data_IF_545359418720
#
_entry.id   IF_545359418720
#
_cell.length_a   1.000
_cell.length_b   1.000
_cell.length_c   1.000
_cell.angle_alpha   90.00
_cell.angle_beta   90.00
_cell.angle_gamma   90.00
#
_symmetry.space_group_name_H-M   'P 1'
#
loop_
_entity.id
_entity.type
_entity.pdbx_description
1 polymer ?
#
# COMPACT_ATOMS: atom_id res chain seq x y z
N UNK A 1 27.38 -4.12 20.11
CA UNK A 1 27.63 -4.50 18.63
C UNK A 1 26.88 -5.63 18.61
N UNK A 2 27.34 -6.98 18.73
CA UNK A 2 26.94 -8.31 18.83
C UNK A 2 25.40 -8.52 19.16
N UNK A 3 24.94 -8.32 20.12
CA UNK A 3 23.56 -8.10 20.54
C UNK A 3 22.83 -7.02 19.31
N UNK A 4 23.31 -5.71 19.21
CA UNK A 4 22.59 -4.87 18.01
C UNK A 4 22.41 -5.84 16.53
N UNK A 5 23.41 -6.48 16.09
CA UNK A 5 23.02 -7.24 14.74
C UNK A 5 21.83 -8.34 14.99
N UNK A 6 22.06 -8.98 15.96
CA UNK A 6 21.16 -10.39 16.03
C UNK A 6 19.78 -9.50 16.53
N UNK A 7 19.75 -8.34 17.27
CA UNK A 7 18.29 -7.87 17.14
C UNK A 7 17.86 -7.28 15.49
N UNK A 8 19.02 -6.77 15.01
CA UNK A 8 18.57 -6.59 13.64
C UNK A 8 17.97 -7.27 12.86
N UNK A 9 19.05 -8.49 13.06
CA UNK A 9 18.38 -9.73 12.17
C UNK A 9 17.02 -10.44 12.15
N UNK A 10 16.49 -10.31 14.04
CA UNK A 10 15.57 -10.54 14.48
C UNK A 10 14.26 -9.97 13.91
N UNK A 11 14.58 -8.72 13.94
CA UNK A 11 13.63 -7.94 13.35
C UNK A 11 12.81 -7.74 11.77
N UNK A 12 14.36 -8.03 11.46
CA UNK A 12 14.35 -8.29 9.51
C UNK A 12 13.33 -9.78 9.59
N UNK A 13 13.86 -11.09 10.35
CA UNK A 13 12.77 -11.94 10.31
C UNK A 13 11.45 -11.52 11.00
N UNK A 14 10.91 -11.31 11.66
CA UNK A 14 9.61 -10.00 12.30
C UNK A 14 8.98 -9.94 11.00
N UNK A 15 9.70 -8.52 10.66
CA UNK A 15 9.08 -8.12 9.37
C UNK A 15 8.91 -8.64 8.11
N UNK A 16 9.22 -9.96 7.74
CA UNK A 16 9.30 -10.80 6.46
C UNK A 16 8.07 -11.83 7.51
N UNK A 17 8.36 -12.03 8.66
CA UNK A 17 6.69 -13.08 8.74
C UNK A 17 5.88 -12.46 9.06
N UNK A 18 5.67 -10.85 9.23
CA UNK A 18 4.45 -10.30 9.55
C UNK A 18 4.05 -9.73 8.21
N UNK A 19 5.11 -9.27 7.06
CA UNK A 19 4.94 -9.18 5.68
C UNK A 19 3.88 -10.76 4.90
N UNK A 20 4.65 -11.49 5.33
CA UNK A 20 3.81 -12.92 4.86
C UNK A 20 2.20 -13.36 5.48
N UNK A 21 2.30 -12.82 6.92
CA UNK A 21 0.80 -12.77 7.61
C UNK A 21 -0.35 -11.68 6.94
N UNK A 22 0.51 -10.47 6.70
CA UNK A 22 -0.48 -9.47 6.32
C UNK A 22 -0.74 -9.97 4.89
N UNK A 23 0.06 -10.56 4.22
CA UNK A 23 -0.35 -10.92 2.96
C UNK A 23 -1.19 -12.63 2.91
N UNK A 24 -1.46 -12.85 3.38
CA UNK A 24 -2.21 -14.18 3.84
C UNK A 24 -3.40 -13.59 4.29
N UNK A 25 -3.39 -12.76 5.12
CA UNK A 25 -4.75 -12.27 6.03
C UNK A 25 -5.34 -11.42 4.82
N UNK A 26 -4.62 -10.99 4.32
CA UNK A 26 -5.20 -9.85 2.99
C UNK A 26 -5.90 -11.21 2.08
N UNK A 27 -5.40 -12.28 1.58
CA UNK A 27 -5.47 -13.21 0.79
C UNK A 27 -6.80 -13.76 1.01
N UNK A 28 -6.90 -14.56 2.61
CA UNK A 28 -8.22 -14.75 3.26
C UNK A 28 -9.29 -14.23 3.48
N UNK A 29 -9.41 -12.60 3.92
CA UNK A 29 -10.20 -12.09 3.75
C UNK A 29 -11.05 -11.53 2.60
N UNK A 30 -9.92 -11.13 1.84
CA UNK A 30 -9.92 -10.04 0.64
C UNK A 30 -10.50 -10.43 -0.75
N UNK A 31 -8.80 -11.60 -1.30
CA UNK A 31 -8.83 -11.92 -2.23
C UNK A 31 -9.41 -13.18 -2.80
N UNK A 32 -10.05 -14.29 -1.63
CA UNK A 32 -10.95 -15.48 -1.67
C UNK A 32 -12.00 -15.08 -2.11
N UNK A 33 -12.84 -13.90 -1.44
CA UNK A 33 -13.81 -13.30 -1.56
C UNK A 33 -14.70 -13.28 -3.34
N UNK A 34 -15.47 -14.03 -2.99
CA UNK A 34 -16.46 -13.55 -4.79
C UNK A 34 -16.71 -12.60 -4.91
N UNK A 35 -17.11 -11.45 -4.49
CA UNK A 35 -17.39 -10.35 -4.38
C UNK A 35 -15.96 -9.05 -4.95
N UNK A 36 -15.35 -9.83 -4.44
CA UNK A 36 -14.18 -9.28 -5.04
C UNK A 36 -13.48 -8.99 -5.85
N UNK A 37 -13.10 -10.66 -6.20
CA UNK A 37 -13.21 -11.76 -7.28
C UNK A 37 -13.94 -11.46 -8.93
N UNK A 38 -15.10 -10.78 -8.72
CA UNK A 38 -16.35 -10.20 -9.71
C UNK A 38 -15.87 -9.00 -10.14
N UNK A 39 -15.93 -7.88 -8.85
CA UNK A 39 -15.68 -6.78 -9.17
C UNK A 39 -14.17 -6.17 -9.88
N UNK A 40 -13.57 -6.69 -9.39
CA UNK A 40 -11.83 -6.69 -9.69
C UNK A 40 -12.02 -6.93 -11.47
N UNK A 41 -12.20 -8.22 -11.61
CA UNK A 41 -12.39 -8.39 -13.21
C UNK A 41 -13.59 -7.39 -14.41
N UNK A 42 -14.26 -7.05 -12.80
CA UNK A 42 -15.28 -6.02 -14.03
C UNK A 42 -14.37 -4.59 -14.48
N UNK A 43 -13.67 -4.31 -13.27
CA UNK A 43 -12.91 -3.01 -13.05
C UNK A 43 -11.72 -3.17 -14.23
N UNK A 44 -11.28 -4.20 -14.28
CA UNK A 44 -10.19 -4.59 -15.44
C UNK A 44 -10.55 -4.26 -16.95
N UNK A 45 -11.82 -5.26 -17.09
CA UNK A 45 -12.89 -4.84 -18.28
C UNK A 45 -13.13 -4.28 -18.97
N UNK A 46 -13.25 -3.58 -17.78
CA UNK A 46 -14.26 -2.05 -17.75
C UNK A 46 -13.15 -1.07 -18.55
N UNK A 47 -11.96 -1.25 -17.52
CA UNK A 47 -10.89 0.08 -18.11
C UNK A 47 -10.01 -0.05 -19.03
N UNK A 48 -9.83 -1.45 -19.72
CA UNK A 48 -9.45 -1.41 -20.82
C UNK A 48 -10.16 -1.48 -21.84
N UNK A 49 -11.09 -1.62 -21.85
CA UNK A 49 -12.40 -0.87 -22.84
C UNK A 49 -12.48 0.28 -23.04
N UNK A 50 -12.03 1.17 -22.14
CA UNK A 50 -12.33 2.64 -21.65
C UNK A 50 -11.10 2.97 -22.28
N UNK A 51 -9.73 2.37 -22.17
CA UNK A 51 -8.84 3.07 -23.03
C UNK A 51 -8.36 2.53 -24.26
N UNK A 52 -8.70 1.30 -24.74
CA UNK A 52 -9.10 1.35 -26.51
C UNK A 52 -9.77 2.36 -27.04
N UNK A 53 -10.84 2.70 -26.81
CA UNK A 53 -12.35 3.48 -26.98
C UNK A 53 -11.36 5.44 -27.34
N UNK A 54 -10.68 5.29 -26.04
CA UNK A 54 -9.84 6.65 -25.79
C UNK A 54 -8.79 6.60 -27.00
N UNK A 55 -8.26 6.00 -27.10
CA UNK A 55 -7.08 5.37 -28.37
C UNK A 55 -7.71 5.29 -28.94
N UNK A 56 -8.63 4.88 -29.86
CA UNK A 56 -9.25 4.78 -31.01
C UNK A 56 -9.95 5.82 -31.69
N UNK A 57 -10.35 6.85 -30.97
CA UNK A 57 -11.28 7.58 -31.25
C UNK A 57 -10.23 9.46 -30.93
N UNK A 58 -8.74 9.80 -30.25
CA UNK A 58 -8.56 11.15 -30.53
C UNK A 58 -9.16 12.43 -30.06
N UNK A 59 -8.64 13.72 -30.16
CA UNK A 59 -9.12 14.92 -30.27
C UNK A 59 -10.87 14.77 -31.10
N UNK A 60 -10.76 13.91 -32.18
CA UNK A 60 -12.19 14.35 -32.79
C UNK A 60 -13.34 13.65 -32.89
N UNK A 61 -13.15 13.21 -31.00
CA UNK A 61 -14.66 12.93 -30.83
C UNK A 61 -16.05 13.61 -31.12
N UNK A 62 -16.83 12.76 -31.66
CA UNK A 62 -18.37 13.75 -31.36
C UNK A 62 -18.69 13.96 -30.05
N UNK A 63 -19.67 15.08 -30.01
CA UNK A 63 -20.41 15.19 -28.44
C UNK A 63 -21.19 14.54 -28.03
N UNK A 64 -21.95 13.39 -29.54
CA UNK A 64 -22.36 12.42 -28.48
C UNK A 64 -21.70 11.02 -27.99
N UNK A 65 -20.67 10.94 -28.32
CA UNK A 65 -19.52 9.73 -28.02
C UNK A 65 -18.36 10.03 -26.64
N UNK A 66 -18.20 11.62 -26.70
CA UNK A 66 -17.85 12.47 -25.44
C UNK A 66 -18.78 12.09 -24.09
N UNK A 67 -20.38 12.73 -24.49
CA UNK A 67 -21.00 12.02 -23.29
C UNK A 67 -21.23 10.40 -23.19
N UNK A 68 -20.62 9.19 -23.84
CA UNK A 68 -20.86 8.19 -23.76
C UNK A 68 -19.40 7.84 -22.91
N UNK A 69 -18.24 8.33 -23.37
CA UNK A 69 -17.02 7.78 -22.63
C UNK A 69 -17.54 8.54 -21.22
N UNK A 70 -17.73 10.03 -20.85
CA UNK A 70 -18.14 10.14 -19.72
C UNK A 70 -18.62 9.37 -19.17
N UNK A 71 -19.93 9.25 -19.38
CA UNK A 71 -20.83 7.78 -18.40
C UNK A 71 -20.23 6.80 -18.14
N UNK A 72 -19.45 5.57 -18.83
CA UNK A 72 -18.58 4.97 -18.71
C UNK A 72 -17.39 5.01 -17.83
N UNK A 73 -17.17 6.23 -17.82
CA UNK A 73 -15.70 6.52 -16.62
C UNK A 73 -16.62 6.93 -15.34
N UNK A 74 -17.73 7.28 -15.28
CA UNK A 74 -18.44 7.54 -14.02
C UNK A 74 -18.96 6.17 -13.45
N UNK A 75 -19.52 5.50 -14.37
CA UNK A 75 -19.67 3.56 -13.93
C UNK A 75 -18.07 2.78 -13.67
N UNK A 76 -17.27 3.24 -14.40
CA UNK A 76 -15.88 2.58 -13.76
C UNK A 76 -15.26 3.31 -12.52
N UNK A 77 -15.59 4.75 -12.21
CA UNK A 77 -15.31 5.25 -11.00
C UNK A 77 -16.00 4.74 -10.05
N UNK A 78 -17.43 4.22 -9.98
CA UNK A 78 -18.43 3.72 -9.11
C UNK A 78 -17.89 2.23 -9.00
N UNK A 79 -17.49 1.19 -9.68
CA UNK A 79 -16.97 -0.06 -9.31
C UNK A 79 -15.84 -0.45 -8.51
N UNK A 80 -15.03 1.04 -9.39
CA UNK A 80 -13.48 0.90 -8.64
C UNK A 80 -13.73 1.39 -6.91
N UNK A 81 -14.45 2.45 -6.47
CA UNK A 81 -15.26 2.64 -5.17
C UNK A 81 -15.34 1.57 -4.48
N UNK A 82 -16.19 0.93 -5.11
CA UNK A 82 -17.31 -0.05 -4.09
C UNK A 82 -15.82 -1.68 -4.01
N UNK A 83 -14.99 -1.21 -5.08
CA UNK A 83 -13.90 -2.63 -4.85
C UNK A 83 -12.40 -1.61 -3.84
N UNK A 84 -12.53 -0.82 -3.98
CA UNK A 84 -11.60 -0.31 -2.52
C UNK A 84 -12.51 -0.04 -1.83
N UNK A 85 -13.40 -0.14 -0.98
CA UNK A 85 -14.41 0.01 0.24
C UNK A 85 -14.18 -1.36 0.26
N UNK A 86 -14.69 -2.36 -0.61
CA UNK A 86 -14.41 -3.81 0.12
C UNK A 86 -13.04 -3.88 0.72
N UNK A 87 -11.79 -3.60 0.31
CA UNK A 87 -10.43 -3.61 0.41
C UNK A 87 -10.06 -2.73 1.60
N UNK A 88 -10.60 -1.43 1.78
CA UNK A 88 -10.95 -0.67 2.60
C UNK A 88 -11.08 -1.42 4.06
N UNK A 89 -12.65 -1.98 4.35
CA UNK A 89 -12.50 -2.83 5.41
C UNK A 89 -11.93 -3.91 5.84
N UNK A 90 -11.93 -5.05 5.29
CA UNK A 90 -10.82 -6.04 5.32
C UNK A 90 -9.73 -4.95 6.02
N UNK A 91 -8.94 -4.26 5.08
CA UNK A 91 -7.75 -4.12 5.76
C UNK A 91 -7.38 -2.83 7.32
N UNK A 92 -8.41 -1.81 6.78
CA UNK A 92 -8.81 -1.57 8.66
C UNK A 92 -9.00 -2.97 10.01
N UNK A 93 -9.47 -4.08 9.13
CA UNK A 93 -9.44 -4.88 10.57
C UNK A 93 -7.94 -5.66 10.50
N UNK A 94 -7.23 -5.50 9.76
CA UNK A 94 -5.84 -6.02 9.42
C UNK A 94 -4.92 -5.11 9.92
N UNK A 95 -5.17 -3.88 9.79
CA UNK A 95 -4.86 -2.71 10.42
C UNK A 95 -4.99 -2.99 12.18
N UNK A 96 -6.10 -2.60 12.40
CA UNK A 96 -5.87 -3.13 14.00
C UNK A 96 -5.05 -4.10 14.61
N UNK A 97 -5.11 -5.50 14.24
CA UNK A 97 -4.49 -6.66 14.33
C UNK A 97 -2.21 -6.37 14.09
N UNK A 98 -2.31 -5.56 12.90
CA UNK A 98 -1.00 -4.85 12.87
C UNK A 98 -0.41 -4.43 14.14
N UNK A 99 -1.73 -3.20 14.45
CA UNK A 99 -1.13 -1.81 15.75
C UNK A 99 -1.03 -2.81 16.87
N UNK A 100 -1.93 -3.75 16.99
CA UNK A 100 -1.59 -4.47 18.28
C UNK A 100 -0.22 -5.46 18.25
N UNK A 101 -0.05 -6.22 17.28
CA UNK A 101 1.44 -6.70 16.45
C UNK A 101 2.64 -5.69 17.21
N UNK A 102 2.54 -4.51 16.59
CA UNK A 102 3.48 -3.30 16.49
C UNK A 102 3.88 -2.89 18.09
N UNK A 103 2.60 -2.81 18.72
CA UNK A 103 2.78 -2.59 20.18
C UNK A 103 3.45 -3.18 21.26
N UNK A 104 2.98 -4.66 20.88
CA UNK A 104 4.08 -5.80 21.30
C UNK A 104 5.02 -5.77 21.28
N UNK A 105 5.69 -5.21 20.07
CA UNK A 105 7.05 -5.70 19.48
C UNK A 105 7.94 -4.26 20.14
N UNK A 106 6.74 -2.90 20.19
CA UNK A 106 7.57 -1.84 20.34
C UNK A 106 7.90 -2.23 22.31
N UNK A 107 7.39 -2.67 22.74
CA UNK A 107 7.47 -2.80 24.06
C UNK A 107 8.60 -3.50 24.30
N UNK A 108 8.73 -4.48 23.84
CA UNK A 108 9.86 -5.51 23.70
C UNK A 108 11.32 -5.00 23.34
N UNK A 109 11.18 -3.85 22.58
CA UNK A 109 12.55 -3.78 22.16
C UNK A 109 12.67 -1.91 22.52
N UNK A 110 11.98 -1.52 23.96
CA UNK A 110 12.27 -0.01 24.06
C UNK A 110 12.96 0.12 24.99
N UNK A 111 13.58 1.55 24.41
CA UNK A 111 15.07 2.26 24.70
C UNK A 111 16.30 0.82 24.28
N UNK A 112 15.46 0.67 23.04
CA UNK A 112 17.10 -0.47 22.25
C UNK A 112 17.53 -0.27 21.02
N UNK A 113 18.52 0.15 21.14
CA UNK A 113 19.42 0.58 19.42
C UNK A 113 19.45 -0.62 19.20
N UNK A 114 18.68 -0.28 17.72
CA UNK A 114 18.05 -1.53 16.99
C UNK A 114 19.20 -1.76 15.53
N UNK A 115 19.84 -0.59 15.15
CA UNK A 115 20.49 -0.42 14.05
C UNK A 115 21.23 0.96 14.00
N UNK A 116 22.46 1.41 13.35
CA UNK A 116 22.93 2.75 13.38
C UNK A 116 22.62 2.90 11.57
N UNK A 117 21.98 3.97 11.39
CA UNK A 117 22.20 4.87 10.13
C UNK A 117 23.44 5.09 10.13
N UNK A 118 23.58 4.99 8.17
CA UNK A 118 25.02 5.91 7.72
C UNK A 118 25.15 7.34 7.72
N UNK A 119 23.84 7.90 8.01
CA UNK A 119 23.37 8.86 7.50
C UNK A 119 22.30 9.67 8.55
N UNK A 120 22.27 11.01 9.42
CA UNK A 120 21.09 11.27 10.14
C UNK A 120 19.61 11.53 9.24
N UNK A 121 18.82 11.23 9.77
CA UNK A 121 17.57 10.84 9.26
C UNK A 121 16.93 12.69 9.01
N UNK A 122 16.28 13.32 7.81
CA UNK A 122 15.51 14.49 7.65
C UNK A 122 14.50 14.48 9.12
N UNK A 123 14.42 15.96 9.15
CA UNK A 123 13.91 16.00 10.85
C UNK A 123 12.07 15.40 10.58
N UNK A 124 11.55 15.90 9.84
CA UNK A 124 10.34 14.97 10.12
C UNK A 124 10.60 13.86 9.81
N UNK A 125 11.41 12.99 9.45
CA UNK A 125 11.12 10.91 9.98
C UNK A 125 11.86 10.84 11.27
N UNK A 126 12.69 11.91 11.20
CA UNK A 126 14.02 12.17 12.58
C UNK A 126 12.92 11.38 13.77
N UNK A 127 11.63 12.00 14.43
CA UNK A 127 10.93 11.67 14.99
C UNK A 127 10.14 9.89 15.37
N UNK A 128 10.29 9.42 14.16
CA UNK A 128 10.03 7.52 13.83
C UNK A 128 11.49 6.94 14.28
N UNK A 129 12.49 7.75 13.40
CA UNK A 129 13.60 6.80 13.62
C UNK A 129 14.35 6.73 14.67
N UNK A 130 14.25 7.35 16.31
CA UNK A 130 14.63 7.49 17.12
C UNK A 130 13.15 7.82 17.82
N UNK A 131 12.53 7.25 17.59
CA UNK A 131 11.39 6.92 18.54
C UNK A 131 11.51 6.05 19.54
N UNK A 132 11.16 6.17 21.25
CA UNK A 132 11.62 5.49 22.24
C UNK A 132 12.86 4.75 22.54
N UNK A 133 14.31 5.56 21.91
CA UNK A 133 15.02 5.83 22.16
C UNK A 133 15.86 6.69 23.05
N UNK A 134 16.65 5.99 23.67
CA UNK A 134 17.69 7.14 24.68
C UNK A 134 18.82 7.63 24.35
N UNK A 135 18.89 9.53 24.36
CA UNK A 135 19.91 10.30 23.97
C UNK A 135 19.39 11.01 23.07
N UNK A 136 20.64 11.82 22.40
CA UNK A 136 20.64 12.93 21.06
C UNK A 136 21.24 12.30 19.83
N UNK A 137 21.73 10.87 19.85
CA UNK A 137 22.18 10.46 18.52
C UNK A 137 21.30 9.96 17.51
N UNK A 138 20.77 11.10 16.53
CA UNK A 138 19.97 11.01 15.34
C UNK A 138 20.56 10.00 13.95
N UNK A 139 21.50 9.35 14.61
CA UNK A 139 22.35 8.26 13.71
C UNK A 139 21.53 6.86 14.37
N UNK A 140 21.20 6.80 15.23
CA UNK A 140 20.98 5.48 16.57
C UNK A 140 19.20 5.21 15.55
N UNK A 141 18.98 4.17 15.47
CA UNK A 141 17.65 3.56 14.86
C UNK A 141 16.67 2.59 15.85
N UNK A 142 15.22 3.02 16.19
CA UNK A 142 14.29 2.27 16.63
C UNK A 142 13.74 1.55 16.17
N UNK A 143 13.32 0.54 16.76
CA UNK A 143 12.20 -1.29 16.25
C UNK A 143 11.51 -0.98 15.21
N UNK A 144 10.82 0.55 15.53
CA UNK A 144 9.50 0.75 14.76
C UNK A 144 9.62 1.06 13.29
N UNK A 145 10.71 1.96 13.16
CA UNK A 145 11.58 2.53 11.92
C UNK A 145 11.92 1.11 11.11
N UNK A 146 12.63 0.66 11.39
CA UNK A 146 13.06 -0.81 10.80
C UNK A 146 12.14 -1.14 10.21
N UNK A 147 11.30 -2.09 11.42
CA UNK A 147 10.21 -2.99 11.45
C UNK A 147 9.06 -2.12 10.21
N UNK A 148 8.97 -0.28 9.98
CA UNK A 148 7.80 -0.25 9.19
C UNK A 148 8.53 -0.47 7.73
N UNK A 149 10.08 0.10 7.48
CA UNK A 149 10.38 -0.11 6.51
C UNK A 149 10.76 -1.41 5.81
N UNK A 150 10.85 -2.24 6.74
CA UNK A 150 10.93 -3.59 6.43
C UNK A 150 9.65 -4.26 6.03
N UNK A 151 8.72 -4.19 6.51
CA UNK A 151 7.49 -4.69 6.47
C UNK A 151 6.54 -4.32 5.59
N UNK A 152 6.74 -2.80 5.10
CA UNK A 152 6.31 -1.78 3.98
C UNK A 152 6.71 -2.38 2.51
N UNK A 153 8.19 -2.64 2.71
CA UNK A 153 9.33 -2.54 1.08
C UNK A 153 8.62 -4.28 0.97
N UNK A 154 9.07 -4.93 1.93
CA UNK A 154 8.87 -6.69 1.56
C UNK A 154 7.53 -6.88 0.91
N UNK A 155 5.98 -6.06 1.63
CA UNK A 155 4.98 -6.43 1.57
C UNK A 155 4.85 -5.96 0.03
N UNK A 156 4.92 -4.91 -0.16
CA UNK A 156 4.56 -4.41 -1.84
C UNK A 156 5.41 -5.19 -3.07
N UNK A 157 6.70 -5.74 -2.93
CA UNK A 157 7.34 -6.65 -3.47
C UNK A 157 6.44 -8.02 -3.73
N UNK A 158 6.03 -8.33 -2.32
CA UNK A 158 5.48 -9.85 -2.30
C UNK A 158 4.12 -9.44 -2.95
N UNK A 159 3.23 -8.04 -3.17
CA UNK A 159 2.78 -8.34 -3.89
C UNK A 159 2.69 -7.75 -5.38
N UNK A 160 3.40 -7.66 -5.87
CA UNK A 160 3.99 -7.18 -7.02
C UNK A 160 4.32 -8.31 -7.51
N UNK A 161 5.05 -9.36 -6.73
CA UNK A 161 5.48 -10.72 -7.59
C UNK A 161 4.19 -11.64 -7.53
N UNK A 162 3.13 -11.80 -7.02
CA UNK A 162 1.77 -12.35 -6.89
C UNK A 162 1.04 -11.75 -7.17
N UNK A 163 0.87 -11.04 -8.15
CA UNK A 163 0.13 -9.84 -9.45
C UNK A 163 -1.17 -9.29 -8.78
N UNK A 164 -1.13 -9.28 -7.03
CA UNK A 164 -2.09 -8.99 -6.35
C UNK A 164 -1.80 -7.12 -6.26
N UNK A 165 -1.10 -6.67 -6.83
CA UNK A 165 -0.82 -5.27 -7.17
C UNK A 165 -1.81 -4.62 -8.19
N UNK A 166 -2.24 -3.60 -7.79
CA UNK A 166 -3.50 -3.00 -9.01
C UNK A 166 -2.66 -3.01 -10.08
N UNK A 167 -3.36 -3.12 -11.40
CA UNK A 167 -2.92 -3.33 -12.45
C UNK A 167 -2.42 -1.59 -13.06
N UNK A 168 -1.49 -1.38 -13.81
CA UNK A 168 -1.51 -0.32 -13.91
C UNK A 168 -2.14 0.64 -15.04
N UNK A 169 -3.20 0.30 -15.73
CA UNK A 169 -4.66 0.70 -15.99
C UNK A 169 -5.54 0.77 -15.44
N UNK A 170 -5.91 0.03 -14.21
CA UNK A 170 -6.44 0.04 -12.74
C UNK A 170 -6.24 1.57 -12.01
N UNK A 171 -4.99 1.73 -12.11
CA UNK A 171 -4.31 2.63 -11.01
C UNK A 171 -4.12 4.13 -11.74
N UNK A 172 -4.85 3.98 -13.19
CA UNK A 172 -4.56 5.71 -14.07
C UNK A 172 -5.76 6.10 -13.96
N UNK A 173 -6.64 5.12 -13.83
CA UNK A 173 -8.24 5.28 -13.76
C UNK A 173 -8.94 5.51 -12.22
N UNK A 174 -8.30 4.87 -11.40
CA UNK A 174 -8.27 5.06 -10.04
C UNK A 174 -7.65 6.14 -9.61
N UNK A 175 -8.26 7.66 -9.69
CA UNK A 175 -7.86 8.66 -9.15
C UNK A 175 -7.60 8.50 -7.64
N UNK A 176 -6.65 8.39 -7.46
CA UNK A 176 -5.35 8.20 -6.40
C UNK A 176 -6.05 8.85 -5.44
N UNK A 177 -6.87 8.20 -4.41
CA UNK A 177 -7.29 9.07 -3.16
C UNK A 177 -5.94 10.07 -2.81
N UNK A 178 -5.11 9.71 -2.79
CA UNK A 178 -3.50 10.87 -2.91
C UNK A 178 -2.71 11.17 -3.90
N UNK A 179 -3.63 11.14 -5.07
CA UNK A 179 -2.56 11.69 -6.87
C UNK A 179 -3.19 12.70 -6.58
N UNK A 180 -2.22 13.13 -7.68
CA UNK A 180 -3.15 14.72 -8.18
C UNK A 180 -4.03 14.86 -9.39
N UNK A 181 -5.18 15.36 -9.33
CA UNK A 181 -6.39 15.44 -9.42
C UNK A 181 -6.39 14.54 -11.11
N UNK A 182 -7.21 14.02 -11.57
CA UNK A 182 -7.18 13.93 -12.98
C UNK A 182 -7.05 15.05 -13.77
N UNK A 183 -6.18 15.42 -14.61
CA UNK A 183 -6.35 16.78 -15.49
C UNK A 183 -7.25 16.83 -16.04
N UNK A 184 -8.64 17.64 -15.68
CA UNK A 184 -9.49 18.39 -17.03
C UNK A 184 -8.70 18.14 -18.21
N UNK A 185 -8.99 17.76 -19.30
CA UNK A 185 -8.79 18.15 -20.71
C UNK A 185 -9.46 19.76 -20.62
N UNK A 186 -8.91 20.96 -20.31
CA UNK A 186 -9.25 22.02 -21.03
C UNK A 186 -9.66 22.16 -22.54
#
# INVERSE_FOLDING_TARGET
LANMWADTILILFISICTALLGEGLTWLMVYRTEKYQKLKAEVEKQSKKLEKRKEAHGDSLDRQQKKKIEREEERLKNNNRDLSLVKMKSMFAIGFAFTALLSMFNNIFDGRVVARLPFVPISWIQGLSHRNLPGDDYTECSFIFLYILCTMSIRQNIQKMLGFAPSRTASKQSGSIFGPPPQQFK
#
